data_IF_030845370264
#
_entry.id   IF_030845370264
#
_cell.length_a   1.000
_cell.length_b   1.000
_cell.length_c   1.000
_cell.angle_alpha   90.00
_cell.angle_beta   90.00
_cell.angle_gamma   90.00
#
_symmetry.space_group_name_H-M   'P 1'
#
loop_
_entity.id
_entity.type
_entity.pdbx_description
1 polymer ?
#
# COMPACT_ATOMS: atom_id res chain seq x y z
N UNK A 1 -18.23 -13.51 -3.06
CA UNK A 1 -17.38 -12.53 -2.06
C UNK A 1 -16.23 -11.97 -3.34
N UNK A 2 -16.87 -10.62 -3.10
CA UNK A 2 -15.92 -9.54 -3.65
C UNK A 2 -14.42 -10.04 -3.13
N UNK A 3 -13.61 -10.06 -4.41
CA UNK A 3 -11.90 -9.79 -3.46
C UNK A 3 -11.58 -8.42 -3.20
N UNK A 4 -10.84 -7.97 -2.58
CA UNK A 4 -10.69 -7.30 -1.14
C UNK A 4 -9.54 -6.62 -2.34
N UNK A 5 -9.56 -5.38 -2.25
CA UNK A 5 -7.74 -4.72 -2.49
C UNK A 5 -6.85 -4.94 -1.03
N UNK A 6 -5.47 -5.07 -2.08
CA UNK A 6 -4.63 -6.36 -0.87
C UNK A 6 -3.34 -4.56 -0.81
N UNK A 7 -3.05 -4.50 0.10
CA UNK A 7 -2.69 -3.44 1.05
C UNK A 7 -1.38 -4.07 1.23
N UNK A 8 0.15 -3.69 0.82
CA UNK A 8 1.27 -4.41 1.20
C UNK A 8 1.88 -3.22 1.95
N UNK A 9 2.31 -3.90 3.29
CA UNK A 9 3.38 -2.95 4.19
C UNK A 9 4.52 -3.46 4.52
N UNK A 10 5.54 -2.87 4.78
CA UNK A 10 6.78 -3.54 5.21
C UNK A 10 6.91 -3.81 6.54
N UNK A 11 7.32 -4.94 6.87
CA UNK A 11 7.16 -5.71 8.60
C UNK A 11 8.56 -4.65 8.73
N UNK A 12 8.31 -4.11 10.03
CA UNK A 12 9.73 -3.51 10.52
C UNK A 12 10.33 -4.33 11.35
N UNK A 13 11.72 -3.19 11.54
CA UNK A 13 12.82 -3.75 12.24
C UNK A 13 13.45 -4.22 11.13
N UNK A 14 13.67 -3.98 10.29
CA UNK A 14 14.80 -4.55 9.29
C UNK A 14 16.00 -3.52 9.33
N UNK A 15 17.43 -4.23 9.15
CA UNK A 15 18.53 -3.80 8.63
C UNK A 15 18.65 -3.28 7.31
N UNK A 16 19.35 -1.91 7.44
CA UNK A 16 19.40 -1.63 5.77
C UNK A 16 20.94 -0.74 5.99
N UNK A 17 22.15 -1.50 5.13
CA UNK A 17 23.31 -1.29 5.90
C UNK A 17 23.73 0.03 4.99
N UNK A 18 23.05 0.69 3.86
CA UNK A 18 23.04 1.77 3.41
C UNK A 18 22.78 2.78 3.72
N UNK A 19 21.66 2.93 5.06
CA UNK A 19 21.27 4.17 5.69
C UNK A 19 21.99 4.02 6.71
N UNK A 20 22.77 2.94 7.51
CA UNK A 20 23.40 3.01 8.61
C UNK A 20 23.33 1.77 9.59
N UNK A 21 23.61 1.48 10.58
CA UNK A 21 23.67 0.75 11.24
C UNK A 21 22.62 0.76 12.28
N UNK A 22 21.83 -0.66 12.60
CA UNK A 22 20.76 -0.51 13.41
C UNK A 22 19.58 -1.20 12.80
N UNK A 23 18.21 -1.25 13.15
CA UNK A 23 17.17 -1.29 12.25
C UNK A 23 15.97 -0.21 12.05
N UNK A 24 15.19 -0.70 11.25
CA UNK A 24 14.90 0.44 10.43
C UNK A 24 13.14 0.44 10.86
N UNK A 25 12.04 1.58 10.28
CA UNK A 25 10.46 1.31 9.86
C UNK A 25 10.21 1.89 8.62
N UNK A 26 9.62 1.61 8.26
CA UNK A 26 9.13 2.64 6.46
C UNK A 26 8.20 3.83 7.29
N UNK A 27 8.72 4.91 6.98
CA UNK A 27 7.93 6.18 7.81
C UNK A 27 6.77 6.00 6.80
N UNK A 28 6.50 6.03 5.66
CA UNK A 28 5.24 5.87 4.95
C UNK A 28 4.54 4.80 5.44
N UNK A 29 4.90 3.19 5.57
CA UNK A 29 4.36 2.10 6.52
C UNK A 29 3.40 2.35 7.41
N UNK A 30 4.09 3.48 8.37
CA UNK A 30 3.58 3.28 9.69
C UNK A 30 2.53 4.48 9.74
N UNK A 31 2.73 5.68 8.72
CA UNK A 31 1.68 6.47 8.93
C UNK A 31 0.27 5.86 8.10
N UNK A 32 0.32 4.44 6.78
CA UNK A 32 -0.50 3.56 6.73
C UNK A 32 -1.44 2.87 8.40
N UNK A 33 -0.42 2.48 8.94
CA UNK A 33 -0.93 1.59 10.23
C UNK A 33 -1.50 2.36 10.95
N UNK A 34 -1.21 4.35 11.09
CA UNK A 34 -2.04 5.02 11.87
C UNK A 34 -3.38 5.09 11.06
N UNK A 35 -3.58 4.67 10.12
CA UNK A 35 -4.93 5.09 8.96
C UNK A 35 -5.68 3.39 9.84
N UNK A 36 -4.92 2.82 9.77
CA UNK A 36 -5.66 1.21 10.09
C UNK A 36 -5.84 0.90 11.61
N UNK A 37 -5.25 1.80 12.85
CA UNK A 37 -5.57 2.15 13.92
C UNK A 37 -6.69 2.91 14.08
N UNK A 38 -6.87 3.96 13.58
CA UNK A 38 -7.88 4.94 13.55
C UNK A 38 -8.74 4.94 13.28
N UNK A 39 -9.34 3.80 12.17
CA UNK A 39 -10.45 3.68 11.45
C UNK A 39 -10.56 2.00 11.09
N UNK A 40 -10.63 1.20 11.87
CA UNK A 40 -10.33 -0.16 12.13
C UNK A 40 -10.77 -1.01 11.37
N UNK A 41 -11.83 -0.58 10.63
CA UNK A 41 -12.90 -0.90 9.86
C UNK A 41 -12.29 -1.67 8.73
N UNK A 42 -11.15 -0.18 8.02
CA UNK A 42 -10.55 -0.78 6.86
C UNK A 42 -9.52 -2.20 6.70
N UNK A 43 -9.63 -2.87 7.95
CA UNK A 43 -8.97 -3.75 8.11
C UNK A 43 -10.32 -5.28 7.69
N UNK A 44 -11.15 -5.03 7.90
CA UNK A 44 -12.60 -5.40 7.24
C UNK A 44 -12.29 -5.60 5.53
N UNK A 45 -12.08 -4.68 5.18
CA UNK A 45 -12.29 -4.20 3.89
C UNK A 45 -10.96 -4.64 2.90
N UNK A 46 -10.06 -4.12 3.22
CA UNK A 46 -8.61 -4.59 2.45
C UNK A 46 -8.43 -5.93 3.20
N UNK A 47 -7.50 -6.42 2.62
CA UNK A 47 -6.06 -7.46 2.72
C UNK A 47 -5.12 -6.86 3.04
N UNK A 48 -4.56 -7.18 3.96
CA UNK A 48 -3.54 -6.64 4.71
C UNK A 48 -2.36 -7.17 4.81
N UNK A 49 -1.34 -7.31 3.99
CA UNK A 49 0.01 -8.19 4.23
C UNK A 49 1.17 -7.84 4.52
N UNK A 50 2.22 -7.86 4.86
CA UNK A 50 3.33 -7.54 5.51
C UNK A 50 4.09 -8.41 4.64
N UNK A 51 5.46 -7.59 4.32
CA UNK A 51 6.67 -8.35 3.21
C UNK A 51 7.95 -7.82 3.71
N UNK A 52 8.98 -8.42 3.40
CA UNK A 52 10.35 -8.01 3.95
C UNK A 52 10.95 -6.74 2.94
N UNK A 53 11.51 -6.30 3.92
CA UNK A 53 12.05 -4.82 3.28
C UNK A 53 13.01 -5.47 1.69
N UNK A 54 14.24 -6.65 1.65
CA UNK A 54 14.95 -6.70 0.51
C UNK A 54 14.08 -7.34 -0.63
N UNK A 55 14.55 -6.70 -1.66
CA UNK A 55 13.73 -7.20 -3.23
C UNK A 55 14.34 -8.00 -3.94
N UNK A 56 13.91 -8.91 -3.93
CA UNK A 56 12.47 -8.84 -5.03
C UNK A 56 11.33 -8.92 -4.00
N UNK A 57 10.62 -8.10 -4.02
CA UNK A 57 9.78 -8.32 -2.85
C UNK A 57 8.58 -9.20 -3.91
N UNK A 58 8.47 -10.93 -3.47
CA UNK A 58 7.75 -11.43 -4.43
C UNK A 58 6.11 -11.63 -4.17
N UNK A 59 5.90 -11.41 -3.29
CA UNK A 59 4.38 -10.75 -3.32
C UNK A 59 3.76 -9.76 -4.06
N UNK A 60 4.73 -8.81 -4.49
CA UNK A 60 4.31 -7.73 -5.00
C UNK A 60 4.60 -7.53 -6.84
N UNK A 61 5.95 -8.31 -6.82
CA UNK A 61 6.14 -7.92 -8.32
C UNK A 61 5.09 -8.76 -9.16
N UNK A 62 4.38 -9.71 -9.13
CA UNK A 62 3.68 -10.60 -10.07
C UNK A 62 2.37 -9.27 -9.98
N UNK A 63 1.92 -8.24 -9.32
CA UNK A 63 0.74 -7.75 -9.59
C UNK A 63 1.23 -6.72 -10.26
N UNK A 64 2.05 -5.90 -10.41
CA UNK A 64 2.05 -4.15 -10.28
C UNK A 64 3.99 -4.52 -10.91
N UNK A 65 4.75 -5.60 -10.84
CA UNK A 65 6.01 -5.40 -12.05
C UNK A 65 7.17 -5.14 -10.46
N UNK A 66 8.29 -5.21 -11.22
CA UNK A 66 9.34 -5.32 -10.45
C UNK A 66 9.83 -3.49 -10.31
N UNK A 67 9.30 -2.98 -11.15
CA UNK A 67 9.68 -1.48 -10.76
C UNK A 67 8.98 -0.71 -10.10
N UNK A 68 7.83 -1.57 -9.40
CA UNK A 68 6.92 -0.79 -8.93
C UNK A 68 6.81 -1.59 -7.43
N UNK A 69 7.79 -1.92 -6.86
CA UNK A 69 7.67 -2.48 -5.14
C UNK A 69 7.78 -1.87 -4.12
N UNK A 70 7.85 -0.57 -4.65
CA UNK A 70 7.91 0.31 -3.22
C UNK A 70 6.59 0.05 -2.27
N UNK A 71 6.94 0.22 -0.71
CA UNK A 71 5.65 0.47 0.17
C UNK A 71 5.75 1.06 1.03
N UNK A 72 4.32 1.89 1.17
CA UNK A 72 3.11 1.01 1.02
C UNK A 72 3.04 1.13 -0.29
N UNK A 73 2.09 0.03 -0.45
CA UNK A 73 1.45 0.03 -2.33
C UNK A 73 -0.09 -0.30 -1.90
N UNK A 74 -1.16 0.00 -2.53
CA UNK A 74 -2.59 -0.84 -2.35
C UNK A 74 -2.49 -0.79 -3.87
N UNK A 75 -2.97 -2.35 -4.52
CA UNK A 75 -3.04 -3.18 -5.67
C UNK A 75 -4.90 -3.06 -5.42
N UNK A 76 -5.20 -2.61 -6.28
CA UNK A 76 -6.90 -3.03 -6.71
C UNK A 76 -7.32 -4.02 -7.31
N UNK A 77 -8.79 -4.59 -6.51
CA UNK A 77 -8.89 -6.02 -7.36
C UNK A 77 -9.16 -5.64 -8.52
N UNK A 78 -9.85 -5.04 -8.49
CA UNK A 78 -10.68 -4.61 -9.94
C UNK A 78 -10.41 -3.10 -10.70
N UNK A 79 -11.30 -2.55 -11.22
CA UNK A 79 -10.92 -1.39 -12.00
C UNK A 79 -11.04 -0.23 -10.99
N UNK A 80 -10.43 0.75 -10.77
CA UNK A 80 -10.28 2.05 -9.74
C UNK A 80 -11.92 2.96 -10.19
N UNK A 81 -12.86 3.09 -9.28
CA UNK A 81 -14.13 4.01 -9.11
C UNK A 81 -13.53 5.16 -10.19
N UNK A 82 -14.98 5.40 -11.12
CA UNK A 82 -15.11 6.85 -11.82
C UNK A 82 -14.40 8.20 -10.98
N UNK A 83 -13.23 8.69 -11.29
CA UNK A 83 -13.09 10.11 -10.79
C UNK A 83 -12.28 9.78 -9.87
N UNK A 84 -11.42 8.90 -9.43
CA UNK A 84 -10.19 8.65 -8.49
C UNK A 84 -9.06 8.41 -9.60
N UNK A 85 -8.32 9.27 -9.06
CA UNK A 85 -7.29 8.90 -9.46
C UNK A 85 -6.10 7.66 -9.02
N UNK A 86 -5.73 6.94 -10.11
CA UNK A 86 -4.66 5.58 -9.66
C UNK A 86 -3.45 5.70 -10.68
N UNK A 87 -3.03 4.51 -10.28
CA UNK A 87 -1.59 4.28 -11.32
C UNK A 87 -1.86 2.95 -12.18
N UNK A 88 -1.87 2.60 -13.28
CA UNK A 88 -1.98 1.38 -14.11
C UNK A 88 -0.61 0.62 -14.71
N UNK A 89 -1.02 -0.50 -14.47
CA UNK A 89 0.56 -1.67 -14.73
C UNK A 89 0.36 -2.02 -16.12
N UNK A 90 0.39 -2.01 -17.22
CA UNK A 90 0.34 -2.29 -18.40
C UNK A 90 0.23 -4.11 -18.44
N UNK A 91 1.21 -4.29 -18.21
CA UNK A 91 1.81 -6.00 -18.49
C UNK A 91 0.35 -6.59 -17.20
N UNK A 92 0.16 -6.29 -16.20
CA UNK A 92 -0.67 -7.09 -15.35
C UNK A 92 -2.03 -6.85 -15.63
N UNK A 93 -2.30 -5.40 -16.37
CA UNK A 93 -3.58 -4.84 -16.16
C UNK A 93 -4.46 -4.14 -14.74
N UNK A 94 -3.18 -4.41 -13.82
CA UNK A 94 -3.55 -4.03 -12.58
C UNK A 94 -3.50 -2.54 -12.05
N UNK A 95 -4.48 -1.65 -11.58
CA UNK A 95 -4.79 -0.72 -11.47
C UNK A 95 -3.74 -0.89 -9.72
N UNK A 96 -3.10 0.70 -9.12
CA UNK A 96 -2.53 0.81 -7.70
C UNK A 96 -2.36 2.34 -7.61
N UNK A 97 -2.30 2.39 -6.52
CA UNK A 97 -1.73 3.24 -5.99
C UNK A 97 -0.59 3.33 -5.09
N UNK A 98 -0.06 4.16 -4.92
CA UNK A 98 2.01 3.75 -4.16
C UNK A 98 1.97 5.05 -3.13
N UNK A 99 2.14 4.69 -1.67
CA UNK A 99 2.89 5.85 -0.89
C UNK A 99 1.88 6.31 -0.07
N UNK A 100 1.57 6.63 1.01
CA UNK A 100 1.00 7.18 2.18
C UNK A 100 -0.31 8.31 1.48
N UNK A 101 0.33 9.61 0.85
CA UNK A 101 -0.29 10.08 0.31
C UNK A 101 -1.66 9.93 -0.86
N UNK A 102 -1.02 8.79 -1.67
CA UNK A 102 -1.89 8.16 -2.71
C UNK A 102 -3.03 7.45 -2.03
N UNK A 103 -2.62 6.02 -0.83
CA UNK A 103 -3.61 5.73 -0.41
C UNK A 103 -4.72 5.99 0.18
N UNK A 104 -4.26 7.16 1.02
CA UNK A 104 -4.57 7.94 1.95
C UNK A 104 -6.05 8.64 1.18
N UNK A 105 -5.90 9.40 0.42
CA UNK A 105 -6.43 10.24 -0.85
C UNK A 105 -7.29 8.93 -1.41
N UNK A 106 -6.63 7.89 -1.88
CA UNK A 106 -7.81 7.09 -2.43
C UNK A 106 -9.17 6.35 -1.08
N UNK A 107 -8.55 6.18 0.13
CA UNK A 107 -9.22 5.48 1.03
C UNK A 107 -10.33 6.74 1.67
N UNK A 108 -10.25 7.63 1.51
CA UNK A 108 -11.01 8.43 2.33
C UNK A 108 -12.19 8.93 0.25
N UNK A 109 -11.77 8.98 -0.56
CA UNK A 109 -12.64 8.44 -2.09
C UNK A 109 -13.33 7.52 -1.81
N UNK A 110 -12.94 6.47 -1.61
CA UNK A 110 -13.68 5.33 -1.74
C UNK A 110 -14.47 4.57 -0.61
N UNK A 111 -13.61 4.32 0.72
CA UNK A 111 -14.02 4.02 2.22
C UNK A 111 -14.50 5.08 2.88
N UNK A 112 -14.12 6.25 2.44
CA UNK A 112 -14.72 7.85 3.26
C UNK A 112 -14.41 7.80 4.55
N UNK A 113 -13.38 7.63 4.72
CA UNK A 113 -12.71 8.38 6.16
C UNK A 113 -12.04 9.60 5.87
N UNK A 114 -11.95 10.15 6.81
CA UNK A 114 -11.80 11.70 6.48
C UNK A 114 -10.44 11.94 5.84
N UNK A 115 -9.97 13.17 4.85
CA UNK A 115 -9.31 13.49 4.35
C UNK A 115 -8.51 13.92 5.07
N UNK A 116 -6.71 13.61 4.70
CA UNK A 116 -5.73 14.03 5.88
C UNK A 116 -5.58 15.74 5.62
N UNK A 117 -5.47 16.11 6.50
CA UNK A 117 -5.36 17.94 7.09
C UNK A 117 -4.49 18.48 6.41
N UNK A 118 -4.85 19.70 5.81
CA UNK A 118 -3.01 20.08 4.90
C UNK A 118 -2.27 21.04 5.64
#
# INVERSE_FOLDING_TARGET
MKPRDQLFLLSPNFPDPRAGPGFYHCPECVQVEGLLASYPFLRGVLEVAYVDFPRPRAAIVPLVGAENQGCPVLVLAGSAPAGVTVRHHHATGRDFVSGYREISAYLAAVHRIPAAHP
#
